data_IF_553331490790
#
_entry.id   IF_553331490790
#
_cell.length_a   1.000
_cell.length_b   1.000
_cell.length_c   1.000
_cell.angle_alpha   90.00
_cell.angle_beta   90.00
_cell.angle_gamma   90.00
#
_symmetry.space_group_name_H-M   'P 1'
#
loop_
_entity.id
_entity.type
_entity.pdbx_description
1 polymer ?
#
# COMPACT_ATOMS: atom_id res chain seq x y z
N UNK A 1 -10.73 -57.06 -39.94
CA UNK A 1 -10.92 -57.08 -38.42
C UNK A 1 -10.24 -56.09 -38.33
N UNK A 2 -10.79 -55.19 -37.06
CA UNK A 2 -10.08 -54.16 -36.81
C UNK A 2 -9.21 -53.68 -35.95
N UNK A 3 -8.02 -52.75 -36.33
CA UNK A 3 -7.21 -52.12 -35.76
C UNK A 3 -5.98 -51.05 -36.06
N UNK A 4 -6.50 -49.36 -36.09
CA UNK A 4 -6.17 -48.56 -36.21
C UNK A 4 -5.14 -48.22 -35.68
N UNK A 5 -3.73 -47.66 -36.08
CA UNK A 5 -3.03 -46.50 -35.07
C UNK A 5 -2.25 -45.35 -35.86
N UNK A 6 -3.02 -44.48 -36.18
CA UNK A 6 -2.77 -43.62 -36.31
C UNK A 6 -1.62 -42.52 -35.40
N UNK A 7 -0.67 -41.84 -35.57
CA UNK A 7 -0.06 -40.77 -34.68
C UNK A 7 1.44 -41.10 -34.80
N UNK A 8 1.85 -40.39 -35.62
CA UNK A 8 2.87 -39.51 -35.01
C UNK A 8 3.41 -37.92 -35.75
N UNK A 9 2.68 -37.35 -35.53
CA UNK A 9 2.99 -35.68 -35.62
C UNK A 9 2.37 -34.70 -34.78
N UNK A 10 2.64 -34.22 -33.72
CA UNK A 10 3.16 -33.49 -32.74
C UNK A 10 4.29 -33.33 -31.62
N UNK A 11 5.17 -33.20 -31.78
CA UNK A 11 6.42 -33.21 -31.03
C UNK A 11 7.08 -31.80 -31.27
N UNK A 12 6.84 -31.06 -29.87
CA UNK A 12 7.68 -29.84 -30.20
C UNK A 12 7.41 -28.02 -30.75
N UNK A 13 6.22 -28.15 -29.68
CA UNK A 13 6.07 -26.66 -29.49
C UNK A 13 5.53 -26.35 -28.14
N UNK A 14 6.31 -27.02 -26.91
CA UNK A 14 5.44 -26.86 -25.71
C UNK A 14 6.96 -26.02 -24.65
N UNK A 15 7.37 -25.18 -25.18
CA UNK A 15 8.76 -24.23 -24.65
C UNK A 15 9.17 -23.07 -24.33
N UNK A 16 7.98 -22.28 -24.73
CA UNK A 16 7.63 -20.64 -24.56
C UNK A 16 6.46 -20.23 -23.82
N UNK A 17 5.78 -21.41 -22.70
CA UNK A 17 4.88 -20.90 -21.70
C UNK A 17 5.65 -20.56 -20.60
N UNK A 18 6.83 -19.72 -20.12
CA UNK A 18 7.17 -19.53 -18.88
C UNK A 18 6.62 -17.67 -19.06
N UNK A 19 5.36 -18.55 -18.62
CA UNK A 19 4.95 -16.92 -18.03
C UNK A 19 5.76 -15.75 -17.31
N UNK A 20 5.46 -15.12 -17.88
CA UNK A 20 6.34 -13.58 -17.29
C UNK A 20 5.53 -13.64 -16.15
N UNK A 21 5.64 -14.20 -15.16
CA UNK A 21 5.08 -14.07 -13.71
C UNK A 21 5.66 -12.20 -13.63
N UNK A 22 5.38 -11.25 -13.71
CA UNK A 22 4.89 -10.42 -12.99
C UNK A 22 5.18 -10.09 -11.25
N UNK A 23 6.78 -10.53 -11.04
CA UNK A 23 6.84 -10.57 -9.54
C UNK A 23 6.40 -9.52 -8.96
N UNK A 24 5.41 -9.14 -8.17
CA UNK A 24 5.14 -8.47 -7.64
C UNK A 24 5.71 -8.31 -6.46
N UNK A 25 6.92 -7.32 -6.43
CA UNK A 25 7.07 -7.53 -4.83
C UNK A 25 7.16 -6.31 -3.92
N UNK A 26 6.48 -6.41 -3.29
CA UNK A 26 5.76 -5.16 -2.32
C UNK A 26 7.42 -4.45 -1.89
N UNK A 27 7.52 -3.41 -2.04
CA UNK A 27 9.08 -3.20 -1.79
C UNK A 27 9.31 -1.93 -0.49
N UNK A 28 9.93 -1.91 0.11
CA UNK A 28 10.09 -0.79 1.42
C UNK A 28 9.66 0.10 0.80
N UNK A 29 8.91 1.39 1.58
CA UNK A 29 8.95 2.68 2.01
C UNK A 29 10.11 3.12 1.98
N UNK A 30 10.74 3.27 2.59
CA UNK A 30 12.35 3.15 3.25
C UNK A 30 13.28 3.32 2.10
N UNK A 31 13.52 2.15 1.32
CA UNK A 31 14.48 1.90 0.35
C UNK A 31 14.30 2.82 -0.71
N UNK A 32 12.86 3.70 -0.79
CA UNK A 32 12.42 4.40 -2.06
C UNK A 32 12.30 5.91 -1.91
N UNK A 33 11.61 5.82 -0.46
CA UNK A 33 11.40 7.75 -0.08
C UNK A 33 12.32 8.50 1.04
N UNK A 34 12.66 9.11 1.56
CA UNK A 34 13.39 10.32 2.08
C UNK A 34 12.26 10.29 3.42
N UNK A 35 12.72 9.42 4.61
CA UNK A 35 11.75 9.40 5.60
C UNK A 35 12.20 11.37 6.45
N UNK A 36 13.02 11.96 5.78
CA UNK A 36 13.29 13.02 6.77
C UNK A 36 13.18 14.63 5.71
N UNK A 37 12.24 14.06 4.35
CA UNK A 37 11.97 15.10 3.44
C UNK A 37 10.42 15.21 2.94
N UNK A 38 9.71 15.55 3.40
CA UNK A 38 8.26 15.89 3.26
C UNK A 38 8.43 17.31 2.17
N UNK A 39 7.31 16.63 0.95
CA UNK A 39 7.07 17.98 0.24
C UNK A 39 5.56 18.11 -0.24
N UNK A 40 4.85 19.04 -0.21
CA UNK A 40 3.84 19.10 -1.66
C UNK A 40 4.11 20.00 -2.83
N UNK A 41 3.45 18.94 -3.49
CA UNK A 41 2.97 19.22 -4.82
C UNK A 41 1.32 19.35 -5.18
N UNK A 42 1.15 20.37 -6.26
CA UNK A 42 -0.06 21.04 -6.17
C UNK A 42 -0.37 21.05 -7.74
N UNK A 43 -1.42 20.04 -8.47
CA UNK A 43 -1.16 19.66 -10.02
C UNK A 43 -3.01 19.17 -10.32
N UNK A 44 -2.56 18.32 -11.64
CA UNK A 44 -4.11 18.35 -12.65
C UNK A 44 -3.77 16.44 -12.16
N UNK A 45 -4.69 15.65 -11.92
CA UNK A 45 -4.95 14.35 -12.04
C UNK A 45 -4.86 13.71 -13.48
N UNK A 46 -3.47 13.17 -14.03
CA UNK A 46 -3.99 12.53 -15.64
C UNK A 46 -3.82 10.92 -15.87
N UNK A 47 -4.45 10.26 -14.40
CA UNK A 47 -4.06 8.69 -14.38
C UNK A 47 -4.42 8.17 -13.11
N UNK A 48 -5.13 7.00 -12.67
CA UNK A 48 -5.08 6.24 -11.99
C UNK A 48 -4.95 5.07 -12.35
N UNK A 49 -4.42 4.28 -10.91
CA UNK A 49 -3.95 2.89 -10.94
C UNK A 49 -4.42 2.15 -9.89
N UNK A 50 -5.50 1.56 -9.43
CA UNK A 50 -6.22 1.37 -8.91
C UNK A 50 -6.09 -0.70 -8.81
N UNK A 51 -4.48 -1.32 -8.27
CA UNK A 51 -4.80 -1.94 -8.00
C UNK A 51 -3.55 -2.46 -6.43
N UNK A 52 -3.31 -3.59 -6.41
CA UNK A 52 -2.70 -3.86 -5.05
C UNK A 52 -1.35 -4.14 -5.64
N UNK A 53 -0.23 -4.04 -4.62
CA UNK A 53 -0.06 -3.56 -3.58
C UNK A 53 -0.33 -2.15 -2.91
N UNK A 54 -0.15 -1.42 -3.61
CA UNK A 54 0.08 0.36 -3.85
C UNK A 54 -0.83 0.81 -5.05
N UNK A 55 -1.61 1.68 -4.59
CA UNK A 55 -2.45 2.62 -5.18
C UNK A 55 -1.70 3.65 -5.84
N UNK A 56 -1.61 3.79 -6.88
CA UNK A 56 -1.06 5.08 -7.73
C UNK A 56 -1.96 5.71 -8.37
N UNK A 57 -1.52 6.84 -8.55
CA UNK A 57 -1.72 7.87 -9.68
C UNK A 57 -0.89 8.79 -10.00
N UNK A 58 -1.20 9.74 -11.16
CA UNK A 58 -0.10 10.25 -11.78
C UNK A 58 -0.77 11.47 -11.58
N UNK A 59 -0.05 12.70 -11.58
CA UNK A 59 0.25 14.30 -10.90
C UNK A 59 0.90 14.63 -12.20
N UNK A 60 0.22 15.87 -13.21
CA UNK A 60 0.40 17.07 -13.91
C UNK A 60 0.88 18.39 -13.13
N UNK A 61 1.81 18.75 -12.23
CA UNK A 61 2.19 19.96 -11.94
C UNK A 61 2.62 20.97 -13.03
N UNK A 62 2.27 22.14 -12.70
CA UNK A 62 2.33 23.15 -13.81
C UNK A 62 3.65 24.10 -12.87
N UNK A 63 4.76 24.39 -13.52
CA UNK A 63 5.87 25.21 -12.87
C UNK A 63 5.20 26.46 -13.16
N UNK A 64 5.79 27.91 -12.26
CA UNK A 64 5.42 29.10 -12.52
C UNK A 64 6.26 29.60 -14.11
N UNK A 65 7.26 28.45 -14.51
CA UNK A 65 7.63 29.11 -15.69
C UNK A 65 6.82 28.82 -16.65
N UNK A 66 5.79 27.77 -16.35
CA UNK A 66 4.76 27.32 -17.60
C UNK A 66 5.10 26.11 -17.70
N UNK A 67 6.13 25.53 -17.88
CA UNK A 67 6.68 24.05 -17.96
C UNK A 67 5.96 23.26 -16.50
N UNK A 68 5.44 21.83 -17.41
CA UNK A 68 4.93 20.67 -16.72
C UNK A 68 6.07 19.58 -16.33
N UNK A 69 5.78 18.82 -15.03
CA UNK A 69 6.40 18.34 -14.58
C UNK A 69 5.45 16.78 -14.65
N UNK A 70 5.57 15.56 -14.91
CA UNK A 70 4.80 14.78 -14.60
C UNK A 70 5.18 14.07 -13.21
N UNK A 71 4.05 13.77 -11.81
CA UNK A 71 4.69 13.69 -10.83
C UNK A 71 3.90 12.09 -10.67
N UNK A 72 4.37 10.52 -10.16
CA UNK A 72 4.22 9.66 -9.79
C UNK A 72 3.36 9.81 -8.12
N UNK A 73 2.40 9.39 -8.16
CA UNK A 73 2.21 9.15 -7.06
C UNK A 73 1.64 8.07 -6.26
N UNK A 74 2.54 7.93 -5.15
CA UNK A 74 2.56 5.93 -4.56
C UNK A 74 1.08 6.70 -3.07
N UNK A 75 0.46 5.48 -2.61
CA UNK A 75 -0.10 5.88 -1.82
C UNK A 75 0.15 4.63 -0.62
N UNK A 76 -0.89 4.29 0.31
CA UNK A 76 -1.16 3.12 1.05
C UNK A 76 -1.68 1.87 0.11
N UNK A 77 -1.86 0.84 0.65
CA UNK A 77 -2.59 -0.28 -0.05
C UNK A 77 -4.43 -0.54 -0.33
N UNK A 78 -4.34 -0.98 -1.40
CA UNK A 78 -6.20 -0.60 -1.62
C UNK A 78 -7.01 -1.07 -0.10
N UNK A 79 -6.35 -1.83 0.99
CA UNK A 79 -7.32 -2.03 1.84
C UNK A 79 -7.49 -1.19 2.61
N UNK A 80 -6.24 -0.54 2.94
CA UNK A 80 -6.29 0.86 3.45
C UNK A 80 -7.52 1.65 3.18
N UNK A 81 -7.24 2.08 1.85
CA UNK A 81 -8.21 2.72 1.30
C UNK A 81 -9.77 2.94 1.31
N UNK A 82 -9.86 0.89 0.80
CA UNK A 82 -11.37 0.59 1.28
C UNK A 82 -11.62 0.40 2.55
N UNK A 83 -11.14 0.28 3.82
CA UNK A 83 -11.08 0.60 4.98
C UNK A 83 -11.83 2.12 5.25
N UNK A 84 -11.19 3.00 4.21
CA UNK A 84 -12.01 4.38 4.84
C UNK A 84 -12.76 4.89 4.09
N UNK A 85 -13.68 3.51 3.00
CA UNK A 85 -14.69 4.04 2.38
C UNK A 85 -14.59 4.42 0.98
N UNK A 86 -13.37 4.45 0.62
CA UNK A 86 -12.50 4.77 -0.69
C UNK A 86 -12.75 3.48 -1.96
N UNK A 87 -13.07 3.76 -3.09
CA UNK A 87 -13.15 3.19 -4.32
C UNK A 87 -12.65 4.04 -5.25
N UNK A 88 -12.42 3.14 -6.34
CA UNK A 88 -11.75 4.22 -7.84
C UNK A 88 -12.66 5.13 -8.11
N UNK A 89 -13.71 5.40 -7.71
CA UNK A 89 -14.68 6.86 -7.93
C UNK A 89 -14.05 8.26 -7.16
N UNK A 90 -13.49 7.63 -5.99
CA UNK A 90 -12.70 8.87 -5.13
C UNK A 90 -11.72 9.65 -5.77
N UNK A 91 -11.25 9.41 -6.94
CA UNK A 91 -10.01 10.40 -7.53
C UNK A 91 -10.30 9.80 -9.51
N UNK A 92 -10.48 10.89 -10.17
CA UNK A 92 -10.57 11.05 -11.36
C UNK A 92 -9.24 11.98 -12.04
N UNK A 93 -9.37 11.49 -13.54
CA UNK A 93 -8.44 12.02 -14.28
C UNK A 93 -9.17 13.51 -14.56
N UNK A 94 -8.48 14.62 -14.33
CA UNK A 94 -8.82 16.21 -14.43
C UNK A 94 -8.92 16.88 -12.63
N UNK A 95 -9.08 15.75 -11.88
CA UNK A 95 -9.47 16.02 -10.62
C UNK A 95 -7.85 17.32 -10.01
N UNK A 96 -8.56 18.35 -10.01
CA UNK A 96 -7.40 19.19 -8.97
C UNK A 96 -6.93 19.02 -8.16
N UNK A 97 -5.69 18.62 -7.11
CA UNK A 97 -5.07 17.78 -5.79
C UNK A 97 -4.27 18.56 -5.72
N UNK A 98 -3.69 18.89 -3.94
CA UNK A 98 -2.49 18.87 -3.56
C UNK A 98 -2.28 17.47 -3.22
N UNK A 99 -0.88 17.88 -2.94
CA UNK A 99 -0.62 15.92 -2.51
C UNK A 99 0.68 16.32 -1.18
N UNK A 100 0.77 15.68 -0.42
CA UNK A 100 1.31 16.06 0.73
C UNK A 100 2.45 14.72 1.13
N UNK A 101 3.58 14.12 1.14
CA UNK A 101 3.80 12.96 1.30
C UNK A 101 5.10 13.21 1.08
N UNK A 102 6.71 11.92 1.61
CA UNK A 102 7.80 11.42 1.02
C UNK A 102 8.44 12.05 -0.81
N UNK A 103 9.67 12.36 -0.56
CA UNK A 103 10.04 12.88 -1.81
C UNK A 103 11.27 11.34 -2.21
N UNK A 104 11.13 11.24 -2.94
CA UNK A 104 12.08 10.16 -3.67
C UNK A 104 13.68 10.24 -3.41
N UNK A 105 13.76 9.12 -3.17
CA UNK A 105 15.45 8.97 -2.95
C UNK A 105 16.24 8.67 -4.25
N UNK A 106 15.55 8.53 -5.24
CA UNK A 106 15.93 8.22 -6.39
C UNK A 106 15.98 9.18 -7.53
N UNK A 107 15.64 10.39 -7.04
CA UNK A 107 16.03 11.84 -7.65
C UNK A 107 14.90 11.65 -9.19
N UNK A 108 13.39 10.86 -8.94
CA UNK A 108 12.97 10.62 -10.07
C UNK A 108 11.59 11.86 -9.12
N UNK A 109 10.79 11.97 -9.96
CA UNK A 109 9.14 12.78 -10.02
C UNK A 109 8.22 12.07 -9.44
N UNK A 110 8.47 11.36 -7.98
CA UNK A 110 8.00 10.14 -7.20
C UNK A 110 7.49 10.78 -5.89
N UNK A 111 6.58 10.61 -5.21
CA UNK A 111 6.10 11.04 -3.99
C UNK A 111 5.22 9.76 -3.26
N UNK A 112 5.68 9.71 -1.97
CA UNK A 112 4.79 8.84 -1.40
C UNK A 112 3.83 9.27 -0.32
N UNK A 113 2.84 9.22 -0.90
CA UNK A 113 1.25 10.42 -0.20
C UNK A 113 1.22 10.16 1.05
N UNK A 114 1.29 11.11 2.36
CA UNK A 114 0.38 10.62 3.07
C UNK A 114 -0.81 11.45 3.13
N UNK A 115 -1.25 12.42 2.77
CA UNK A 115 -2.34 12.93 2.28
C UNK A 115 -2.78 13.90 0.95
N UNK A 116 -4.18 13.87 0.70
CA UNK A 116 -4.47 14.59 -0.10
C UNK A 116 -5.65 15.61 -0.29
N UNK A 117 -5.44 16.76 -0.58
CA UNK A 117 -6.70 17.54 -0.19
C UNK A 117 -7.34 17.23 -1.97
N UNK A 118 -8.61 17.15 -2.14
CA UNK A 118 -9.38 17.23 -3.74
C UNK A 118 -9.39 18.81 -3.42
N UNK A 119 -9.94 19.13 -4.85
CA UNK A 119 -10.64 20.27 -4.91
C UNK A 119 -11.98 20.95 -4.32
N UNK A 120 -12.54 19.86 -3.83
CA UNK A 120 -14.20 19.99 -3.04
C UNK A 120 -13.23 20.60 -1.89
N UNK A 121 -12.41 20.52 -1.12
CA UNK A 121 -12.08 21.20 0.21
C UNK A 121 -11.74 19.58 0.83
N UNK A 122 -11.87 18.34 0.60
CA UNK A 122 -12.03 17.10 1.19
C UNK A 122 -10.23 16.88 1.15
N UNK A 123 -9.90 16.61 2.35
CA UNK A 123 -9.07 15.97 3.22
C UNK A 123 -8.89 14.43 3.00
N UNK A 124 -8.14 13.76 2.12
CA UNK A 124 -8.14 12.25 2.41
C UNK A 124 -6.43 11.66 2.68
N UNK A 125 -6.91 10.79 4.23
CA UNK A 125 -5.57 10.12 4.91
C UNK A 125 -5.69 9.31 3.64
N UNK A 126 -4.24 9.10 3.03
CA UNK A 126 -3.62 7.83 1.99
C UNK A 126 -3.09 6.51 2.54
N UNK A 127 -2.85 7.05 3.87
CA UNK A 127 -1.64 5.01 4.34
C UNK A 127 -2.30 5.51 5.94
N UNK A 128 -1.66 4.39 6.34
CA UNK A 128 -2.25 4.18 7.88
C UNK A 128 -1.15 5.50 8.74
N UNK A 129 0.01 5.62 8.37
CA UNK A 129 0.60 6.88 9.59
C UNK A 129 0.05 8.43 8.99
N UNK A 130 -0.62 8.62 8.19
CA UNK A 130 -1.41 9.48 7.83
C UNK A 130 -2.14 10.38 9.08
N UNK A 131 -1.71 11.93 9.10
CA UNK A 131 -2.16 12.61 10.21
C UNK A 131 -2.96 13.43 9.51
N UNK A 132 -3.40 14.40 9.89
CA UNK A 132 -4.35 15.66 9.25
C UNK A 132 -2.95 16.51 9.15
N UNK A 133 -3.15 17.23 7.85
CA UNK A 133 -2.32 17.55 7.30
C UNK A 133 -2.91 19.41 7.00
N UNK A 134 -3.55 19.20 5.74
CA UNK A 134 -4.62 20.53 5.08
C UNK A 134 -5.68 20.64 6.27
N UNK A 135 -6.19 20.36 6.86
CA UNK A 135 -7.24 20.51 7.35
C UNK A 135 -6.37 21.04 9.01
N UNK A 136 -5.61 20.81 9.20
CA UNK A 136 -4.67 21.51 10.32
C UNK A 136 -4.60 22.72 10.50
N UNK A 137 -4.34 23.23 8.80
CA UNK A 137 -4.07 24.96 8.60
C UNK A 137 -5.31 25.39 8.49
N UNK A 138 -6.58 24.58 8.67
CA UNK A 138 -7.68 25.15 8.40
C UNK A 138 -8.37 25.14 6.53
N UNK A 139 -7.35 24.42 5.91
CA UNK A 139 -7.63 23.78 4.46
C UNK A 139 -8.69 22.99 4.11
N UNK A 140 -9.92 22.98 4.36
CA UNK A 140 -10.43 22.06 3.65
C UNK A 140 -11.49 21.12 5.17
N UNK A 141 -12.17 20.25 5.09
CA UNK A 141 -12.31 19.36 6.03
C UNK A 141 -11.98 17.54 6.47
N UNK A 142 -11.73 17.22 6.85
CA UNK A 142 -11.14 15.64 6.74
C UNK A 142 -12.45 14.74 5.80
N UNK A 143 -11.63 13.82 5.36
CA UNK A 143 -12.78 12.93 4.80
C UNK A 143 -13.39 12.05 6.37
N UNK A 144 -14.35 12.17 6.77
CA UNK A 144 -15.20 11.16 7.63
C UNK A 144 -15.06 9.55 7.01
N UNK A 145 -14.78 8.75 8.29
CA UNK A 145 -14.85 7.30 7.69
C UNK A 145 -16.23 7.10 7.60
N UNK A 146 -16.79 6.85 6.62
CA UNK A 146 -18.36 6.13 6.69
C UNK A 146 -18.65 4.62 7.13
N UNK A 147 -19.16 4.36 8.28
CA UNK A 147 -19.11 2.89 8.88
C UNK A 147 -20.68 3.42 8.73
N UNK A 148 -21.13 1.92 8.75
CA UNK A 148 -22.31 1.09 9.68
C UNK A 148 -22.15 1.01 10.50
N UNK A 149 -22.48 1.70 11.76
CA UNK A 149 -21.98 1.49 12.99
C UNK A 149 -22.43 0.26 13.83
N UNK A 150 -24.10 0.16 12.93
CA UNK A 150 -24.64 -0.84 13.28
C UNK A 150 -24.08 -2.29 13.20
N UNK A 151 -23.68 -2.32 11.98
CA UNK A 151 -22.78 -3.54 11.26
C UNK A 151 -21.48 -3.64 12.37
N UNK A 152 -20.66 -2.64 12.09
CA UNK A 152 -19.45 -2.40 12.59
C UNK A 152 -19.66 -3.50 14.63
N UNK A 153 -20.70 -2.76 15.23
CA UNK A 153 -21.28 -3.35 16.01
C UNK A 153 -21.54 -4.96 16.23
N UNK A 154 -21.78 -5.17 15.28
CA UNK A 154 -22.33 -6.93 15.05
C UNK A 154 -21.27 -7.33 15.08
N UNK A 155 -20.32 -6.83 14.00
CA UNK A 155 -19.11 -7.68 13.86
C UNK A 155 -18.35 -7.90 14.80
N UNK A 156 -18.21 -6.75 15.75
CA UNK A 156 -17.39 -6.89 17.52
C UNK A 156 -18.02 -7.71 18.05
N UNK A 157 -19.40 -7.97 18.19
CA UNK A 157 -20.10 -8.94 19.21
C UNK A 157 -19.56 -10.14 18.69
N UNK A 158 -19.87 -10.57 17.39
CA UNK A 158 -19.29 -11.87 16.79
C UNK A 158 -17.66 -12.03 16.97
N UNK A 159 -16.69 -11.15 16.78
CA UNK A 159 -16.28 -11.40 16.77
C UNK A 159 -15.34 -12.55 18.03
N UNK A 160 -15.29 -13.42 18.02
CA UNK A 160 -14.71 -14.49 18.82
C UNK A 160 -14.73 -15.64 17.66
N UNK A 161 -13.51 -15.87 17.00
CA UNK A 161 -12.96 -17.40 16.25
C UNK A 161 -11.70 -16.81 14.92
N UNK A 162 -10.61 -17.60 14.65
CA UNK A 162 -10.01 -17.59 13.96
C UNK A 162 -10.13 -17.46 12.31
N UNK A 163 -11.33 -18.12 12.14
CA UNK A 163 -11.85 -18.36 10.66
C UNK A 163 -12.96 -16.84 9.89
N UNK A 164 -11.90 -15.73 10.78
CA UNK A 164 -12.28 -14.51 10.37
C UNK A 164 -11.62 -13.37 9.58
N UNK A 165 -11.85 -12.82 8.67
CA UNK A 165 -11.29 -11.80 8.39
C UNK A 165 -10.69 -10.82 9.44
N UNK A 166 -9.80 -10.83 9.54
CA UNK A 166 -9.31 -10.13 10.67
C UNK A 166 -8.72 -8.77 9.77
N UNK A 167 -8.79 -7.78 10.36
CA UNK A 167 -8.55 -6.23 9.69
C UNK A 167 -7.64 -5.41 10.55
N UNK A 168 -6.91 -4.67 10.35
CA UNK A 168 -6.31 -3.54 11.35
C UNK A 168 -7.49 -2.82 11.67
N UNK A 169 -7.34 -2.26 13.30
CA UNK A 169 -8.61 -0.80 13.41
C UNK A 169 -7.38 -0.12 12.86
N UNK A 170 -7.90 1.26 12.13
CA UNK A 170 -7.27 2.37 11.69
C UNK A 170 -7.31 3.53 12.82
N UNK A 171 -8.07 3.36 13.56
CA UNK A 171 -8.54 3.97 14.50
C UNK A 171 -7.66 4.20 16.04
N UNK A 172 -7.34 3.04 16.38
CA UNK A 172 -6.65 2.53 17.50
C UNK A 172 -5.18 2.41 17.15
N UNK A 173 -4.66 3.01 16.14
CA UNK A 173 -3.27 3.08 15.58
C UNK A 173 -2.66 3.70 16.19
N UNK A 174 -1.29 3.08 17.43
CA UNK A 174 -1.18 4.51 18.07
C UNK A 174 0.14 5.03 17.08
N UNK A 175 0.74 6.56 17.34
CA UNK A 175 1.62 7.61 16.14
C UNK A 175 3.03 6.59 16.16
N UNK A 176 3.56 5.59 17.11
CA UNK A 176 4.28 4.92 16.93
C UNK A 176 4.10 3.93 15.98
N UNK A 177 3.10 3.40 15.34
CA UNK A 177 2.69 2.79 14.22
C UNK A 177 1.77 1.67 14.63
N UNK A 178 1.51 0.53 13.78
CA UNK A 178 1.28 -0.57 13.56
C UNK A 178 1.58 -1.27 14.39
N UNK A 179 1.60 -1.71 15.30
CA UNK A 179 1.65 -3.39 16.44
C UNK A 179 1.08 -4.35 15.85
N UNK A 180 1.46 -4.94 14.90
CA UNK A 180 0.79 -6.26 14.55
C UNK A 180 0.89 -7.26 15.65
N UNK A 181 1.45 -7.32 16.79
CA UNK A 181 1.70 -8.30 17.69
C UNK A 181 1.54 -6.89 19.03
N UNK A 182 0.68 -6.69 20.17
CA UNK A 182 0.96 -6.35 21.26
C UNK A 182 2.16 -6.67 22.57
N UNK A 183 2.92 -7.83 21.92
CA UNK A 183 4.09 -8.90 22.96
C UNK A 183 3.19 -9.53 23.62
N UNK A 184 3.52 -10.18 24.79
CA UNK A 184 2.85 -11.16 25.69
C UNK A 184 2.00 -11.89 25.34
N UNK A 185 1.40 -12.45 24.13
CA UNK A 185 0.77 -14.00 24.23
C UNK A 185 1.15 -14.45 24.94
N UNK A 186 0.19 -15.14 25.68
CA UNK A 186 0.58 -16.46 26.39
C UNK A 186 1.03 -17.26 25.57
N UNK A 187 2.01 -17.78 25.86
CA UNK A 187 3.19 -18.61 25.04
C UNK A 187 2.90 -20.20 25.93
N UNK A 188 2.82 -21.59 24.61
CA UNK A 188 3.53 -22.29 25.08
C UNK A 188 4.50 -22.89 25.48
N UNK A 189 4.74 -23.58 26.45
CA UNK A 189 6.50 -23.86 27.10
C UNK A 189 7.41 -23.89 25.59
N UNK A 190 6.75 -24.56 24.67
CA UNK A 190 7.72 -24.94 23.46
C UNK A 190 7.96 -23.68 22.88
N UNK A 191 7.08 -22.55 22.63
CA UNK A 191 7.21 -21.70 21.81
C UNK A 191 7.85 -20.81 22.45
N UNK A 192 8.05 -21.09 23.69
CA UNK A 192 9.02 -20.02 24.77
C UNK A 192 10.13 -20.37 24.63
N UNK A 193 10.90 -21.72 24.81
CA UNK A 193 12.09 -22.13 24.08
C UNK A 193 12.41 -21.91 23.26
N UNK A 194 11.53 -21.96 22.15
CA UNK A 194 12.17 -21.30 20.48
C UNK A 194 12.68 -20.04 20.52
N UNK A 195 11.84 -19.27 21.18
CA UNK A 195 11.86 -17.76 21.30
C UNK A 195 13.38 -17.34 22.03
N UNK A 196 13.48 -18.23 23.52
CA UNK A 196 14.94 -18.33 23.76
C UNK A 196 15.95 -18.14 22.87
N UNK A 197 15.85 -19.62 22.02
CA UNK A 197 17.07 -19.78 21.22
C UNK A 197 17.11 -18.89 20.00
N UNK A 198 15.80 -17.95 19.79
CA UNK A 198 15.89 -17.08 18.36
C UNK A 198 17.01 -16.07 18.58
N UNK A 199 17.58 -15.69 17.74
CA UNK A 199 18.39 -14.54 16.99
C UNK A 199 18.55 -14.20 15.92
N UNK A 200 17.49 -12.87 16.13
CA UNK A 200 16.96 -11.76 15.34
C UNK A 200 18.68 -11.18 14.48
N UNK A 201 19.81 -11.56 14.83
CA UNK A 201 20.84 -11.16 13.57
C UNK A 201 21.24 -12.27 13.59
N UNK A 202 20.79 -13.34 13.58
CA UNK A 202 21.41 -14.75 12.93
C UNK A 202 21.57 -14.47 10.95
N UNK A 203 22.81 -14.19 10.68
CA UNK A 203 22.68 -13.79 8.81
C UNK A 203 22.03 -15.27 8.05
N UNK A 204 22.10 -16.17 8.32
CA UNK A 204 21.17 -17.23 7.57
C UNK A 204 19.94 -17.41 7.77
N UNK A 205 19.34 -16.59 8.48
CA UNK A 205 17.82 -16.53 8.38
C UNK A 205 17.34 -15.51 7.69
N UNK A 206 17.84 -14.16 7.43
CA UNK A 206 17.45 -13.82 6.35
C UNK A 206 18.44 -13.61 5.00
N UNK A 207 18.80 -14.91 4.57
CA UNK A 207 19.21 -15.29 3.39
C UNK A 207 20.05 -13.68 3.06
N UNK A 208 20.71 -13.03 3.56
CA UNK A 208 21.67 -12.35 3.35
C UNK A 208 23.03 -12.74 3.37
N UNK A 209 23.08 -13.94 2.27
CA UNK A 209 24.54 -14.31 2.07
C UNK A 209 25.60 -13.14 1.26
N UNK A 210 26.70 -13.25 1.91
CA UNK A 210 27.09 -11.86 1.50
C UNK A 210 27.20 -11.90 -0.12
N UNK A 211 26.93 -11.36 -0.77
CA UNK A 211 27.28 -10.45 -2.45
C UNK A 211 28.80 -10.54 -2.45
N UNK A 212 29.41 -11.34 -2.05
CA UNK A 212 31.14 -11.10 -2.54
C UNK A 212 31.40 -10.26 -4.05
N UNK A 213 31.60 -8.78 -4.47
CA UNK A 213 31.96 -8.59 -5.46
C UNK A 213 33.40 -8.92 -5.87
#
# INVERSE_FOLDING_TARGET
>A
MKGTRTGLRAAVLLSAACGVNTLSAHHSVAGFFNPDELIEIEGVVTGTLWRNPHTEFEVEVTEPSGESTMWRVETGAISILRARGLDWEFLHEGDQVKVYGLESLRGRDEIFAYNLLLSSGTEVLLTTRSSRYFTRSGAGELLASIYDEETAAAARRDADGIFRVWSTNLDEIPHSGVQMFHGNYSMTEEAETRRSEWDAGDPTLLGCTEWNM
#
